data_IF_705477133147
#
_entry.id   IF_705477133147
#
_cell.length_a   1.000
_cell.length_b   1.000
_cell.length_c   1.000
_cell.angle_alpha   90.00
_cell.angle_beta   90.00
_cell.angle_gamma   90.00
#
_symmetry.space_group_name_H-M   'P 1'
#
loop_
_entity.id
_entity.type
_entity.pdbx_description
1 polymer ?
#
# COMPACT_ATOMS: atom_id res chain seq x y z
N UNK A 1 -6.55 -31.69 -28.83
CA UNK A 1 -6.87 -31.63 -27.31
C UNK A 1 -5.89 -30.14 -27.07
N UNK A 2 -6.98 -29.14 -26.76
CA UNK A 2 -6.23 -27.73 -26.75
C UNK A 2 -5.81 -27.48 -25.51
N UNK A 3 -4.13 -27.22 -25.23
CA UNK A 3 -3.53 -27.47 -24.20
C UNK A 3 -3.86 -26.32 -23.37
N UNK A 4 -3.81 -26.52 -22.07
CA UNK A 4 -4.02 -25.60 -21.31
C UNK A 4 -2.70 -24.40 -20.73
N UNK A 5 -2.64 -23.43 -21.49
CA UNK A 5 -1.78 -22.33 -21.61
C UNK A 5 -2.01 -21.71 -20.41
N UNK A 6 -0.85 -22.54 -19.28
CA UNK A 6 -0.35 -21.98 -17.75
C UNK A 6 -0.42 -20.45 -18.14
N UNK A 7 -1.56 -19.58 -18.14
CA UNK A 7 -1.44 -17.95 -18.20
C UNK A 7 -0.52 -17.63 -16.81
N UNK A 8 1.25 -17.25 -17.50
CA UNK A 8 1.94 -17.36 -16.68
C UNK A 8 1.62 -15.67 -15.53
N UNK A 9 2.04 -15.96 -14.36
CA UNK A 9 1.10 -14.54 -13.44
C UNK A 9 1.75 -13.76 -13.41
N UNK A 10 1.60 -12.39 -14.38
CA UNK A 10 1.80 -11.29 -14.00
C UNK A 10 2.23 -10.58 -13.11
N UNK A 11 3.61 -9.92 -13.30
CA UNK A 11 4.42 -9.88 -11.64
C UNK A 11 4.28 -8.51 -11.47
N UNK A 12 4.33 -7.82 -10.53
CA UNK A 12 4.03 -6.20 -10.14
C UNK A 12 5.15 -5.73 -10.21
N UNK A 13 5.18 -4.41 -10.81
CA UNK A 13 6.34 -3.69 -10.64
C UNK A 13 6.59 -2.66 -9.73
N UNK A 14 7.62 -1.90 -9.38
CA UNK A 14 7.68 -0.24 -8.83
C UNK A 14 7.02 0.21 -9.35
N UNK A 15 7.15 0.81 -10.39
CA UNK A 15 5.85 1.62 -11.40
C UNK A 15 5.02 1.41 -11.06
N UNK A 16 4.03 0.41 -10.77
CA UNK A 16 2.75 -0.23 -10.86
C UNK A 16 2.15 0.11 -9.48
N UNK A 17 3.57 -0.17 -8.44
CA UNK A 17 3.23 0.20 -6.97
C UNK A 17 3.31 1.77 -6.55
N UNK A 18 3.92 2.37 -7.09
CA UNK A 18 3.52 3.91 -7.36
C UNK A 18 2.65 4.48 -7.25
N UNK A 19 1.92 3.96 -8.88
CA UNK A 19 0.55 4.42 -8.68
C UNK A 19 -0.42 3.87 -8.38
N UNK A 20 -0.59 2.84 -7.96
CA UNK A 20 -1.51 1.94 -6.95
C UNK A 20 -1.59 2.96 -5.64
N UNK A 21 -0.48 3.40 -5.36
CA UNK A 21 0.12 4.13 -4.33
C UNK A 21 -0.78 5.23 -4.28
N UNK A 22 -0.38 6.34 -5.26
CA UNK A 22 -1.15 7.20 -5.67
C UNK A 22 -2.51 7.75 -5.42
N UNK A 23 -2.61 6.22 -6.64
CA UNK A 23 -4.22 6.25 -6.63
C UNK A 23 -5.01 6.30 -4.84
N UNK A 24 -4.49 5.25 -4.67
CA UNK A 24 -5.47 5.17 -2.92
C UNK A 24 -5.25 6.46 -2.15
N UNK A 25 -4.03 7.08 -2.08
CA UNK A 25 -3.81 8.03 -1.46
C UNK A 25 -4.94 9.44 -1.76
N UNK A 26 -4.98 9.36 -3.23
CA UNK A 26 -5.94 10.53 -3.70
C UNK A 26 -7.41 10.11 -3.58
N UNK A 27 -7.78 8.63 -3.61
CA UNK A 27 -9.03 8.57 -3.43
C UNK A 27 -9.87 8.39 -1.96
N UNK A 28 -8.75 8.09 -1.13
CA UNK A 28 -9.21 7.83 0.35
C UNK A 28 -9.17 9.10 0.89
N UNK A 29 -8.55 10.41 0.61
CA UNK A 29 -9.11 11.84 1.06
C UNK A 29 -10.42 12.04 0.24
N UNK A 30 -11.09 11.71 -0.50
CA UNK A 30 -12.03 12.08 -1.28
C UNK A 30 -13.03 11.41 -0.65
N UNK A 31 -12.94 10.22 0.31
CA UNK A 31 -13.97 9.24 0.90
C UNK A 31 -14.31 9.97 2.41
N UNK A 32 -15.19 10.84 2.24
CA UNK A 32 -16.17 11.06 3.44
C UNK A 32 -17.24 10.11 4.19
N UNK A 33 -16.67 9.18 5.37
CA UNK A 33 -17.44 8.63 6.51
C UNK A 33 -18.59 7.32 6.17
N UNK A 34 -18.60 6.83 6.57
CA UNK A 34 -18.94 5.11 7.24
C UNK A 34 -19.91 4.27 5.68
N UNK A 35 -19.41 3.24 5.84
CA UNK A 35 -19.96 1.80 5.58
C UNK A 35 -19.49 0.93 4.75
N UNK A 36 -19.37 -0.36 4.84
CA UNK A 36 -18.98 -1.62 3.38
C UNK A 36 -19.40 -1.55 2.17
N UNK A 37 -20.19 -0.98 1.98
CA UNK A 37 -20.93 -0.16 0.32
C UNK A 37 -20.18 0.63 0.11
N UNK A 38 -19.12 1.88 0.67
CA UNK A 38 -18.30 2.79 0.41
C UNK A 38 -17.16 1.93 0.26
N UNK A 39 -16.53 1.18 1.42
CA UNK A 39 -15.57 0.12 0.84
C UNK A 39 -15.56 0.24 -0.99
N UNK A 40 -16.33 -1.16 -0.69
CA UNK A 40 -16.64 -2.09 -2.49
C UNK A 40 -16.65 -0.35 -3.05
N UNK A 41 -17.32 0.68 -2.90
CA UNK A 41 -17.01 1.99 -4.15
C UNK A 41 -15.66 2.39 -3.98
N UNK A 42 -14.76 2.77 -2.58
CA UNK A 42 -13.16 3.10 -2.88
C UNK A 42 -12.71 2.15 -3.58
N UNK A 43 -12.90 1.11 -3.81
CA UNK A 43 -12.15 0.21 -4.91
C UNK A 43 -12.49 0.35 -5.91
N UNK A 44 -13.68 0.32 -6.26
CA UNK A 44 -13.82 0.54 -7.87
C UNK A 44 -13.40 1.57 -8.52
N UNK A 45 -13.27 2.52 -7.18
CA UNK A 45 -12.45 4.38 -8.05
C UNK A 45 -11.03 4.01 -8.50
N UNK A 46 -10.50 3.52 -7.09
CA UNK A 46 -8.77 2.75 -7.36
C UNK A 46 -8.57 1.90 -8.52
N UNK A 47 -9.33 0.91 -8.66
CA UNK A 47 -8.92 0.18 -9.80
C UNK A 47 -9.24 1.03 -11.13
N UNK A 48 -10.03 1.82 -11.10
CA UNK A 48 -10.71 2.53 -12.40
C UNK A 48 -9.80 3.44 -12.82
N UNK A 49 -9.22 4.26 -11.73
CA UNK A 49 -7.90 5.25 -11.99
C UNK A 49 -6.87 4.95 -12.15
N UNK A 50 -6.12 3.73 -10.90
CA UNK A 50 -5.04 2.98 -11.94
C UNK A 50 -5.39 2.37 -12.90
N UNK A 51 -6.35 2.22 -14.14
CA UNK A 51 -6.16 1.33 -15.06
C UNK A 51 -6.66 2.57 -15.94
N UNK A 52 -6.86 3.88 -15.48
CA UNK A 52 -6.99 5.18 -16.65
C UNK A 52 -5.15 5.85 -16.62
N UNK A 53 -4.74 5.65 -15.89
CA UNK A 53 -3.05 5.73 -15.25
C UNK A 53 -2.72 6.11 -17.09
N UNK A 54 -2.37 7.47 -17.83
CA UNK A 54 -1.37 7.33 -18.84
C UNK A 54 0.25 6.63 -18.53
N UNK A 55 0.67 6.22 -17.46
CA UNK A 55 1.62 5.42 -17.18
C UNK A 55 1.39 3.84 -17.62
N UNK A 56 0.14 3.46 -17.98
CA UNK A 56 -0.31 2.39 -18.30
C UNK A 56 -0.45 1.92 -19.32
N UNK A 57 -1.27 2.47 -20.27
CA UNK A 57 -0.95 2.52 -21.64
C UNK A 57 -0.37 1.17 -22.07
N UNK A 58 -1.24 0.18 -23.14
CA UNK A 58 -0.50 -0.99 -23.73
C UNK A 58 -0.79 -2.03 -22.88
N UNK A 59 -1.03 -1.75 -21.61
CA UNK A 59 -0.77 -3.27 -20.27
C UNK A 59 -2.26 -3.49 -20.30
N UNK A 60 -2.38 -4.86 -19.76
CA UNK A 60 -3.65 -5.27 -19.59
C UNK A 60 -4.20 -4.69 -18.26
N UNK A 61 -5.61 -4.36 -18.10
CA UNK A 61 -6.03 -3.93 -16.78
C UNK A 61 -5.77 -4.81 -15.58
N UNK A 62 -5.83 -4.58 -14.46
CA UNK A 62 -5.54 -5.09 -13.07
C UNK A 62 -7.29 -5.11 -12.22
N UNK A 63 -7.68 -6.40 -12.10
CA UNK A 63 -8.77 -6.75 -11.54
C UNK A 63 -8.75 -5.83 -9.99
N UNK A 64 -10.08 -6.07 -9.58
CA UNK A 64 -9.90 -5.58 -8.55
C UNK A 64 -9.60 -5.96 -7.50
N UNK A 65 -9.69 -7.63 -7.13
CA UNK A 65 -8.87 -8.69 -6.72
C UNK A 65 -7.76 -8.53 -6.56
N UNK A 66 -6.68 -8.52 -7.30
CA UNK A 66 -5.49 -8.12 -7.99
C UNK A 66 -4.72 -6.70 -7.30
N UNK A 67 -5.38 -5.90 -7.36
CA UNK A 67 -5.16 -4.55 -6.68
C UNK A 67 -5.08 -4.36 -5.04
N UNK A 68 -6.28 -5.13 -4.66
CA UNK A 68 -6.52 -5.58 -3.12
C UNK A 68 -5.39 -6.32 -2.41
N UNK A 69 -5.04 -7.61 -3.01
CA UNK A 69 -3.99 -8.31 -2.48
C UNK A 69 -2.27 -7.28 -3.03
N UNK A 70 -2.58 -6.68 -4.12
CA UNK A 70 -1.04 -6.08 -4.05
C UNK A 70 -0.60 -5.22 -3.01
N UNK A 71 -1.95 -4.20 -2.43
CA UNK A 71 -2.41 -3.44 -1.19
C UNK A 71 -1.86 -3.84 -0.36
N UNK A 72 -2.33 -4.97 0.40
CA UNK A 72 -2.60 -6.15 1.50
C UNK A 72 -1.04 -5.57 1.66
N UNK A 73 0.14 -6.53 0.85
CA UNK A 73 1.51 -6.19 0.90
C UNK A 73 1.82 -5.04 1.16
N UNK A 74 1.49 -4.62 0.67
CA UNK A 74 2.43 -3.05 0.19
C UNK A 74 2.48 -2.05 1.89
N UNK A 75 0.74 -2.39 2.24
CA UNK A 75 0.60 -1.88 3.68
C UNK A 75 1.21 -2.76 4.48
N UNK A 76 1.14 -4.00 4.81
CA UNK A 76 2.15 -4.39 5.92
C UNK A 76 3.21 -4.16 5.98
N UNK A 77 4.06 -4.07 4.34
CA UNK A 77 5.11 -3.71 4.61
C UNK A 77 5.65 -2.35 4.98
N UNK A 78 4.65 -1.36 5.13
CA UNK A 78 4.88 0.06 5.50
C UNK A 78 4.17 0.08 7.16
N UNK A 79 3.80 -0.73 7.94
CA UNK A 79 2.96 -0.56 8.84
C UNK A 79 4.52 -1.65 9.85
N UNK A 80 4.73 -2.49 8.82
CA UNK A 80 6.29 -2.86 9.74
C UNK A 80 7.15 -2.00 9.78
N UNK A 81 7.70 -1.26 8.72
CA UNK A 81 8.95 0.13 8.71
C UNK A 81 8.19 1.28 9.62
N UNK A 82 7.21 1.41 10.17
CA UNK A 82 6.93 2.28 10.87
C UNK A 82 6.90 1.77 12.26
N UNK A 83 6.52 0.63 12.49
CA UNK A 83 6.30 0.46 14.08
C UNK A 83 8.33 0.02 14.28
N UNK A 84 9.04 -0.31 13.20
CA UNK A 84 10.48 -0.41 13.27
C UNK A 84 10.87 0.97 13.55
N UNK A 85 10.69 2.19 13.14
CA UNK A 85 11.27 3.50 13.10
C UNK A 85 10.54 3.52 14.65
N UNK A 86 9.53 3.37 15.25
CA UNK A 86 9.02 4.33 16.20
C UNK A 86 9.88 3.20 17.51
N UNK A 87 9.77 1.78 17.39
CA UNK A 87 10.81 1.63 18.00
C UNK A 87 12.16 1.77 18.10
N UNK A 88 13.23 2.23 17.14
CA UNK A 88 14.07 2.98 17.41
C UNK A 88 14.16 4.46 17.96
N UNK A 89 13.28 4.78 17.49
CA UNK A 89 13.01 6.14 18.42
C UNK A 89 12.42 6.43 19.64
N UNK A 90 11.76 5.62 20.09
CA UNK A 90 12.14 5.20 21.45
C UNK A 90 13.00 5.27 21.97
N UNK A 91 13.72 4.02 21.59
CA UNK A 91 14.87 3.14 22.09
C UNK A 91 15.95 4.73 22.16
N UNK A 92 16.03 5.70 20.80
CA UNK A 92 16.78 6.93 20.87
C UNK A 92 16.68 7.86 22.13
N UNK A 93 14.97 8.28 22.36
CA UNK A 93 14.68 8.56 23.65
C UNK A 93 15.09 8.24 24.82
N UNK A 94 14.95 7.25 24.90
CA UNK A 94 15.08 6.37 26.70
C UNK A 94 16.79 6.21 26.82
N UNK A 95 17.58 6.84 25.41
CA UNK A 95 19.13 6.87 26.12
C UNK A 95 19.84 8.02 26.42
N UNK A 96 18.68 9.06 26.64
CA UNK A 96 18.22 10.39 27.72
C UNK A 96 17.50 10.44 28.95
N UNK A 97 18.02 9.54 30.02
CA UNK A 97 17.26 9.82 31.12
C UNK A 97 18.56 10.23 31.72
N UNK A 98 18.41 11.81 32.25
CA UNK A 98 19.41 12.70 33.01
C UNK A 98 19.36 12.02 34.65
N UNK A 99 19.36 10.81 34.41
CA UNK A 99 20.67 9.74 36.09
C UNK A 99 21.53 9.52 35.55
N UNK A 100 22.73 10.65 35.37
CA UNK A 100 23.85 10.30 35.41
C UNK A 100 23.43 11.44 37.43
N UNK A 101 22.83 11.45 37.98
CA UNK A 101 22.83 11.94 39.33
C UNK A 101 24.18 11.63 40.23
N UNK A 102 25.18 12.71 39.60
CA UNK A 102 26.51 12.57 41.01
C UNK A 102 26.45 11.91 42.13
N UNK A 103 27.50 11.66 42.37
CA UNK A 103 28.30 11.14 43.56
C UNK A 103 28.19 10.68 44.45
N UNK A 104 28.70 9.29 44.67
CA UNK A 104 29.65 8.79 45.73
C UNK A 104 29.62 8.32 47.16
#
# INVERSE_FOLDING_TARGET
GVEPTIKERRKWSPREDKILISVWLNTSKDAVVSNDQKAQNLWKRIVDYYNASPLLVGTLPRELRQCKQRWARINEQVSKFVGCYDAALREQRSGQNDDDVMKA
#
